data_IF_840829761240
#
_entry.id   IF_840829761240
#
_cell.length_a   1.000
_cell.length_b   1.000
_cell.length_c   1.000
_cell.angle_alpha   90.00
_cell.angle_beta   90.00
_cell.angle_gamma   90.00
#
_symmetry.space_group_name_H-M   'P 1'
#
loop_
_entity.id
_entity.type
_entity.pdbx_description
1 polymer ?
#
# COMPACT_ATOMS: atom_id res chain seq x y z
N UNK A 1 10.54 -15.36 0.71
CA UNK A 1 11.97 -16.00 -0.20
C UNK A 1 12.74 -16.78 1.18
N UNK A 2 12.43 -15.62 2.33
CA UNK A 2 13.20 -16.45 3.55
C UNK A 2 12.78 -17.73 4.23
N UNK A 3 11.56 -17.56 4.10
CA UNK A 3 10.67 -18.67 4.55
C UNK A 3 11.15 -19.99 4.16
N UNK A 4 11.10 -19.77 2.49
CA UNK A 4 11.59 -20.64 1.46
C UNK A 4 13.13 -21.31 1.32
N UNK A 5 14.13 -20.63 1.84
CA UNK A 5 15.19 -20.57 1.87
C UNK A 5 15.57 -21.12 3.17
N UNK A 6 15.11 -20.78 4.63
CA UNK A 6 15.55 -20.98 5.66
C UNK A 6 15.05 -22.08 6.19
N UNK A 7 13.47 -22.50 6.07
CA UNK A 7 12.80 -23.10 6.27
C UNK A 7 13.06 -24.25 6.70
N UNK A 8 13.56 -24.72 4.94
CA UNK A 8 14.14 -26.60 5.03
C UNK A 8 15.60 -26.71 5.87
N UNK A 9 16.31 -26.31 6.50
CA UNK A 9 17.39 -26.09 7.58
C UNK A 9 17.00 -26.41 8.54
N UNK A 10 15.44 -26.28 9.33
CA UNK A 10 14.80 -26.74 10.04
C UNK A 10 15.43 -27.99 10.86
N UNK A 11 15.55 -29.16 9.43
CA UNK A 11 16.04 -30.62 9.99
C UNK A 11 17.53 -30.62 10.74
N UNK A 12 18.33 -30.11 10.28
CA UNK A 12 19.65 -29.86 10.24
C UNK A 12 19.92 -28.87 11.80
N UNK A 13 19.02 -27.95 11.84
CA UNK A 13 19.36 -26.95 13.07
C UNK A 13 17.41 -26.69 13.07
N UNK A 14 17.35 -27.20 14.79
CA UNK A 14 15.72 -26.94 15.37
C UNK A 14 15.34 -25.67 15.02
N UNK A 15 16.38 -24.69 15.53
CA UNK A 15 16.14 -22.96 15.55
C UNK A 15 15.59 -22.16 14.25
N UNK A 16 15.34 -23.01 12.87
CA UNK A 16 14.97 -22.51 11.57
C UNK A 16 13.21 -22.82 11.48
N UNK A 17 12.85 -23.87 12.75
CA UNK A 17 11.55 -24.08 13.24
C UNK A 17 10.89 -22.78 13.13
N UNK A 18 11.26 -21.40 13.73
CA UNK A 18 10.50 -20.68 14.43
C UNK A 18 9.98 -19.64 12.71
N UNK A 19 10.86 -19.68 11.57
CA UNK A 19 10.23 -19.60 10.75
C UNK A 19 8.57 -19.74 9.85
N UNK A 20 8.65 -21.04 9.85
CA UNK A 20 7.01 -21.79 9.77
C UNK A 20 6.05 -21.20 10.76
N UNK A 21 6.46 -20.20 11.59
CA UNK A 21 4.96 -19.22 12.56
C UNK A 21 4.42 -18.18 11.48
N UNK A 22 3.44 -17.64 11.47
CA UNK A 22 2.94 -16.84 10.82
C UNK A 22 3.50 -15.49 11.80
N UNK A 23 3.16 -15.74 12.85
CA UNK A 23 3.17 -14.55 13.95
C UNK A 23 5.25 -13.84 13.92
N UNK A 24 5.78 -14.70 13.53
CA UNK A 24 7.30 -14.68 13.65
C UNK A 24 7.44 -13.65 12.16
N UNK A 25 6.91 -14.26 11.49
CA UNK A 25 6.93 -13.82 9.98
C UNK A 25 6.47 -12.58 10.07
N UNK A 26 5.45 -12.00 10.44
CA UNK A 26 4.58 -10.71 10.22
C UNK A 26 5.43 -9.95 11.65
N UNK A 27 6.00 -9.98 12.51
CA UNK A 27 6.66 -9.59 13.54
C UNK A 27 8.77 -8.80 12.83
N UNK A 28 8.70 -9.76 12.20
CA UNK A 28 9.84 -9.45 11.18
C UNK A 28 9.98 -8.62 10.46
N UNK A 29 8.67 -8.80 9.42
CA UNK A 29 8.54 -7.95 8.18
C UNK A 29 8.13 -6.88 8.76
N UNK A 30 7.26 -6.63 9.74
CA UNK A 30 6.89 -5.26 10.11
C UNK A 30 8.52 -4.51 10.87
N UNK A 31 9.49 -5.06 11.41
CA UNK A 31 10.90 -4.73 11.77
C UNK A 31 11.33 -4.36 10.56
N UNK A 32 11.56 -5.65 9.32
CA UNK A 32 12.25 -5.25 8.52
C UNK A 32 11.97 -3.90 8.10
N UNK A 33 10.67 -3.26 7.49
CA UNK A 33 9.82 -2.20 7.14
C UNK A 33 10.57 -1.17 7.51
N UNK A 34 10.01 -1.03 9.05
CA UNK A 34 10.45 -0.39 9.89
C UNK A 34 12.23 0.06 9.74
N UNK A 35 13.29 -0.93 9.98
CA UNK A 35 14.51 -0.85 10.10
C UNK A 35 14.93 -0.25 8.64
N UNK A 36 14.31 -0.86 7.38
CA UNK A 36 14.66 0.13 6.11
C UNK A 36 14.19 1.38 6.15
N UNK A 37 12.86 1.83 6.52
CA UNK A 37 12.73 3.07 6.55
C UNK A 37 13.81 4.33 7.71
N UNK A 38 14.19 3.40 8.63
CA UNK A 38 14.83 4.55 10.02
C UNK A 38 16.25 4.63 9.38
N UNK A 39 16.67 2.98 8.42
CA UNK A 39 18.07 3.63 7.79
C UNK A 39 18.32 4.31 6.52
N UNK A 40 17.17 4.40 5.72
CA UNK A 40 17.33 5.05 4.52
C UNK A 40 16.66 6.20 4.48
N UNK A 41 15.71 6.52 5.31
CA UNK A 41 14.99 7.84 5.71
C UNK A 41 15.89 9.11 5.69
N UNK A 42 16.86 9.18 6.34
CA UNK A 42 17.75 10.32 6.41
C UNK A 42 18.26 10.29 5.22
N UNK A 43 18.85 9.13 4.59
CA UNK A 43 19.70 9.46 3.06
C UNK A 43 18.58 9.98 2.37
N UNK A 44 17.23 9.41 1.94
CA UNK A 44 16.24 9.57 0.80
C UNK A 44 16.19 11.31 0.97
N UNK A 45 15.35 11.70 2.38
CA UNK A 45 15.59 13.01 2.65
C UNK A 45 16.67 14.20 1.94
N UNK A 46 17.85 13.59 2.33
CA UNK A 46 18.86 14.72 2.07
C UNK A 46 18.67 14.31 0.20
N UNK A 47 18.74 13.23 -0.33
CA UNK A 47 18.48 13.41 -2.16
C UNK A 47 17.22 14.14 -2.35
N UNK A 48 16.37 14.31 -2.22
CA UNK A 48 14.99 14.49 -2.41
C UNK A 48 15.44 16.13 -2.23
N UNK A 49 16.00 16.66 -0.64
CA UNK A 49 16.19 18.63 -0.61
C UNK A 49 17.13 18.61 -1.70
N UNK A 50 18.53 17.65 -1.77
CA UNK A 50 19.58 18.11 -2.36
C UNK A 50 18.32 19.06 -4.32
N UNK A 51 17.73 18.01 -4.65
CA UNK A 51 17.22 18.20 -6.07
C UNK A 51 15.72 19.53 -6.02
N UNK A 52 15.90 19.78 -4.74
CA UNK A 52 14.80 21.00 -4.48
C UNK A 52 13.47 20.97 -5.23
N UNK A 53 13.17 19.19 -4.81
CA UNK A 53 11.93 18.02 -4.73
C UNK A 53 10.72 19.17 -3.57
N UNK A 54 10.50 20.13 -3.61
CA UNK A 54 9.52 20.62 -2.55
C UNK A 54 8.16 20.68 -2.69
N UNK A 55 7.29 20.70 -2.16
CA UNK A 55 6.23 21.12 -2.48
C UNK A 55 5.74 22.33 -3.12
N UNK A 56 5.25 22.40 -4.66
CA UNK A 56 4.91 24.18 -4.95
C UNK A 56 3.75 24.37 -3.97
N UNK A 57 3.70 25.18 -3.41
CA UNK A 57 2.24 25.38 -2.69
C UNK A 57 1.29 26.74 -3.76
N UNK A 58 0.06 25.56 -3.86
CA UNK A 58 -0.93 26.50 -4.90
C UNK A 58 -1.05 27.94 -4.22
N UNK A 59 -1.55 29.11 -4.94
CA UNK A 59 -1.53 30.47 -4.26
C UNK A 59 -3.04 30.75 -3.56
N UNK A 60 -4.11 29.43 -4.02
CA UNK A 60 -5.27 29.73 -3.74
C UNK A 60 -5.63 29.29 -2.19
N UNK A 61 -4.62 28.37 -1.30
CA UNK A 61 -4.94 27.95 -0.19
C UNK A 61 -4.98 28.66 1.14
N UNK A 62 -5.49 27.94 2.37
CA UNK A 62 -5.67 29.19 3.70
C UNK A 62 -3.75 29.05 3.91
N UNK A 63 -3.47 30.93 4.80
CA UNK A 63 -1.93 31.24 5.20
C UNK A 63 -1.79 29.89 6.31
N UNK A 64 -2.38 28.81 6.42
CA UNK A 64 -1.57 27.53 7.38
C UNK A 64 -0.77 27.04 6.56
N UNK A 65 -1.08 26.81 5.45
CA UNK A 65 -0.35 26.23 4.42
C UNK A 65 0.96 26.72 3.56
N UNK A 66 1.10 27.91 3.80
CA UNK A 66 2.58 28.28 3.65
C UNK A 66 3.27 28.28 4.62
N UNK A 67 3.35 27.48 5.53
CA UNK A 67 4.52 27.18 6.48
C UNK A 67 5.05 25.72 5.98
N UNK A 68 4.30 25.04 4.96
CA UNK A 68 5.02 23.75 4.41
C UNK A 68 5.85 23.85 3.28
N UNK A 69 6.25 24.91 3.32
CA UNK A 69 7.46 25.65 2.48
C UNK A 69 8.72 24.80 2.06
N UNK A 70 9.06 24.04 1.10
CA UNK A 70 10.32 22.91 1.18
C UNK A 70 10.61 21.68 1.83
N UNK A 71 9.17 20.97 2.47
CA UNK A 71 9.74 19.84 2.85
C UNK A 71 9.68 18.84 1.32
N UNK A 72 10.77 17.81 1.74
CA UNK A 72 10.58 16.79 0.22
C UNK A 72 9.43 15.94 0.27
N UNK A 73 8.77 16.29 -0.56
CA UNK A 73 7.77 15.34 -1.39
C UNK A 73 8.04 14.18 -2.21
N UNK A 74 7.11 12.76 -2.35
CA UNK A 74 7.50 11.33 -2.37
C UNK A 74 8.12 10.47 -1.25
N UNK A 75 7.73 11.11 0.01
CA UNK A 75 8.34 9.88 1.17
C UNK A 75 7.65 8.57 0.81
N UNK A 76 6.40 8.42 0.27
CA UNK A 76 5.27 7.62 0.12
C UNK A 76 6.47 6.31 -0.57
N UNK A 77 7.53 6.57 -1.72
CA UNK A 77 8.37 5.78 -2.41
C UNK A 77 9.15 4.93 -1.88
N UNK A 78 9.61 5.42 -0.57
CA UNK A 78 10.13 4.42 0.34
C UNK A 78 9.69 3.61 1.55
N UNK A 79 8.47 4.18 1.80
CA UNK A 79 7.01 3.12 2.64
C UNK A 79 6.97 1.69 1.19
N UNK A 80 6.78 2.68 0.13
CA UNK A 80 6.24 1.25 -0.67
C UNK A 80 7.71 -0.13 -1.00
N UNK A 81 8.69 0.69 -1.00
CA UNK A 81 10.00 0.10 -1.08
C UNK A 81 9.90 -0.62 0.27
N UNK A 82 10.03 -0.79 1.19
CA UNK A 82 10.16 -0.96 2.48
C UNK A 82 8.75 -2.07 2.94
N UNK A 83 8.02 -2.11 2.42
CA UNK A 83 6.41 -2.64 2.63
C UNK A 83 6.87 -3.88 1.31
N UNK A 84 6.74 -3.62 0.12
CA UNK A 84 7.39 -4.51 -0.75
C UNK A 84 8.88 -4.93 -0.22
N UNK A 85 9.37 -5.24 -0.03
CA UNK A 85 10.46 -5.40 0.08
C UNK A 85 10.69 -6.54 1.55
N UNK A 86 9.88 -6.01 2.39
CA UNK A 86 9.48 -7.17 3.74
C UNK A 86 8.41 -7.77 3.13
N UNK A 87 7.67 -7.50 2.30
CA UNK A 87 6.86 -8.99 2.04
C UNK A 87 7.39 -9.74 1.25
N UNK A 88 8.12 -9.73 0.47
CA UNK A 88 9.05 -10.37 -0.70
C UNK A 88 9.78 -11.08 0.32
N UNK A 89 10.94 -10.65 1.26
CA UNK A 89 10.98 -11.42 2.20
C UNK A 89 10.81 -13.00 3.08
N UNK A 90 9.68 -12.27 3.34
CA UNK A 90 9.08 -12.66 4.27
C UNK A 90 7.72 -13.52 4.13
N UNK A 91 6.74 -13.19 3.66
CA UNK A 91 5.64 -13.32 3.08
C UNK A 91 5.67 -15.06 2.49
N UNK A 92 5.24 -15.62 2.56
CA UNK A 92 4.93 -16.66 1.37
C UNK A 92 4.30 -16.30 -0.29
N UNK A 93 4.68 -16.45 -0.78
CA UNK A 93 5.21 -16.44 -2.67
C UNK A 93 4.40 -17.16 -3.17
N UNK A 94 3.97 -18.53 -2.61
CA UNK A 94 3.12 -19.51 -3.03
C UNK A 94 1.37 -18.67 -3.20
N UNK A 95 1.34 -18.27 -2.12
CA UNK A 95 0.11 -17.67 -1.56
C UNK A 95 -0.27 -16.37 -3.29
N UNK A 96 -1.37 -17.32 -3.41
CA UNK A 96 -1.75 -15.89 -4.74
C UNK A 96 -2.23 -14.74 -4.11
N UNK A 97 -3.20 -14.68 -2.59
CA UNK A 97 -3.66 -13.08 -2.28
C UNK A 97 -2.41 -12.53 -1.93
N UNK A 98 -0.62 -12.91 -1.54
CA UNK A 98 -0.39 -11.93 -1.65
C UNK A 98 0.19 -11.39 -3.04
N UNK A 99 -0.07 -11.97 -3.94
CA UNK A 99 0.52 -11.44 -5.21
C UNK A 99 -0.64 -10.38 -5.98
N UNK A 100 -1.92 -10.33 -4.86
CA UNK A 100 -3.23 -10.05 -5.40
C UNK A 100 -3.01 -8.31 -4.57
N UNK A 101 -2.52 -8.62 -3.42
CA UNK A 101 -2.35 -7.34 -2.73
C UNK A 101 -1.07 -6.47 -3.13
N UNK A 102 -0.10 -7.27 -3.24
CA UNK A 102 1.01 -6.73 -3.94
C UNK A 102 0.76 -5.92 -5.63
N UNK A 103 -0.02 -6.25 -6.30
CA UNK A 103 -0.32 -6.00 -7.34
C UNK A 103 -1.30 -3.99 -6.98
N UNK A 104 -2.26 -4.13 -6.23
CA UNK A 104 -2.60 -3.03 -5.96
C UNK A 104 -2.00 -2.43 -5.36
N UNK A 105 -0.80 -2.84 -4.39
CA UNK A 105 -0.25 -1.49 -3.81
C UNK A 105 0.73 -1.07 -4.83
N UNK A 106 1.43 -1.82 -5.11
CA UNK A 106 2.88 -1.58 -6.54
C UNK A 106 1.97 -0.97 -7.53
N UNK A 107 0.96 -1.22 -7.86
CA UNK A 107 -0.05 -0.18 -9.03
C UNK A 107 -0.77 0.84 -8.80
N UNK A 108 -1.11 0.94 -7.18
CA UNK A 108 -1.51 2.18 -7.16
C UNK A 108 -0.69 3.16 -6.09
N UNK A 109 0.54 2.78 -5.90
CA UNK A 109 1.94 3.37 -5.26
C UNK A 109 2.46 4.05 -6.76
N UNK A 110 2.56 3.32 -7.92
CA UNK A 110 2.97 3.53 -9.24
C UNK A 110 2.10 4.79 -9.46
N UNK A 111 1.01 4.70 -9.57
CA UNK A 111 -0.09 5.83 -10.31
C UNK A 111 0.62 6.86 -9.43
N UNK A 112 0.76 6.95 -7.78
CA UNK A 112 1.02 8.07 -7.31
C UNK A 112 2.08 8.46 -7.40
N UNK A 113 2.74 7.65 -7.90
CA UNK A 113 4.43 8.18 -7.70
C UNK A 113 4.47 8.75 -9.43
N UNK A 114 3.57 8.65 -10.51
CA UNK A 114 4.13 9.22 -11.65
C UNK A 114 2.77 10.65 -11.48
N UNK A 115 1.76 10.97 -10.60
CA UNK A 115 1.18 11.61 -10.13
C UNK A 115 1.83 12.36 -9.27
N UNK A 116 2.80 12.64 -8.64
CA UNK A 116 4.13 13.15 -7.91
C UNK A 116 5.19 13.46 -8.65
N UNK A 117 5.18 13.15 -9.59
CA UNK A 117 6.39 13.16 -10.63
C UNK A 117 5.67 13.97 -11.47
N UNK A 118 4.79 14.22 -11.91
CA UNK A 118 4.54 14.97 -13.17
C UNK A 118 4.35 16.56 -12.28
N UNK A 119 3.83 16.77 -10.91
CA UNK A 119 3.82 17.91 -9.92
C UNK A 119 5.46 18.84 -9.79
N UNK A 120 6.04 17.66 -9.33
CA UNK A 120 7.15 18.11 -8.48
C UNK A 120 8.82 18.08 -9.47
N UNK A 121 8.34 17.17 -10.05
CA UNK A 121 9.49 17.07 -11.24
C UNK A 121 9.18 17.96 -12.77
N UNK A 122 8.24 17.48 -13.24
CA UNK A 122 7.91 18.26 -14.19
C UNK A 122 7.79 20.02 -14.17
N UNK A 123 7.24 20.06 -13.23
CA UNK A 123 7.06 21.42 -12.99
C UNK A 123 5.73 21.85 -13.55
N UNK A 124 5.14 20.74 -14.11
CA UNK A 124 2.97 21.16 -14.14
C UNK A 124 1.95 21.53 -13.32
N UNK A 125 1.61 22.60 -13.36
CA UNK A 125 0.25 23.41 -12.34
C UNK A 125 -0.19 22.49 -12.10
N UNK A 126 -0.69 21.23 -12.98
CA UNK A 126 -1.79 20.11 -13.14
C UNK A 126 -0.94 18.62 -12.80
N UNK A 127 -1.36 17.95 -11.91
CA UNK A 127 -0.60 16.66 -11.74
C UNK A 127 -1.50 15.60 -12.68
N UNK A 128 -1.37 14.25 -12.55
CA UNK A 128 -2.23 12.97 -13.33
C UNK A 128 -3.79 13.93 -13.56
N UNK A 129 -4.47 13.97 -14.74
CA UNK A 129 -5.90 14.41 -14.67
C UNK A 129 -6.82 12.76 -14.15
N UNK A 130 -7.86 14.14 -13.42
CA UNK A 130 -8.50 12.78 -12.11
C UNK A 130 -9.33 12.00 -12.55
N UNK A 131 -9.92 12.11 -14.09
CA UNK A 131 -10.49 10.83 -14.67
C UNK A 131 -9.55 10.06 -15.23
N UNK A 132 -8.32 10.13 -15.66
CA UNK A 132 -7.67 8.96 -15.98
C UNK A 132 -6.72 8.50 -14.35
N UNK A 133 -6.70 9.06 -13.32
CA UNK A 133 -6.13 8.49 -11.99
C UNK A 133 -7.02 7.28 -11.73
N UNK A 134 -8.62 7.86 -11.73
CA UNK A 134 -10.08 6.97 -11.53
C UNK A 134 -9.69 6.10 -12.58
N UNK A 135 -9.57 6.09 -14.00
CA UNK A 135 -9.83 4.81 -14.61
C UNK A 135 -8.84 4.07 -14.33
N UNK A 136 -7.19 4.25 -14.12
CA UNK A 136 -6.55 3.58 -13.41
C UNK A 136 -6.70 2.29 -12.80
N UNK A 137 -7.42 3.49 -11.71
CA UNK A 137 -7.69 2.34 -10.36
C UNK A 137 -8.35 1.67 -10.43
N UNK A 138 -9.64 1.67 -10.99
CA UNK A 138 -10.88 1.31 -11.98
C UNK A 138 -10.54 0.19 -12.15
N UNK A 139 -9.45 0.15 -13.50
CA UNK A 139 -8.81 -1.13 -13.94
C UNK A 139 -8.41 -2.20 -13.46
N UNK A 140 -7.34 -1.45 -12.25
CA UNK A 140 -7.02 -2.62 -11.38
C UNK A 140 -7.86 -3.32 -10.93
N UNK A 141 -8.58 -2.37 -10.06
CA UNK A 141 -9.49 -3.01 -9.55
C UNK A 141 -10.01 -4.03 -9.86
N UNK A 142 -10.59 -4.09 -11.25
CA UNK A 142 -11.62 -4.44 -11.82
C UNK A 142 -10.80 -5.79 -12.47
N UNK A 143 -9.17 -5.87 -12.76
CA UNK A 143 -8.36 -6.86 -12.78
C UNK A 143 -8.05 -7.65 -11.57
N UNK A 144 -7.82 -7.27 -10.40
CA UNK A 144 -7.71 -7.95 -9.21
C UNK A 144 -9.10 -8.50 -8.45
N UNK A 145 -10.30 -8.11 -8.71
CA UNK A 145 -11.55 -8.48 -8.42
C UNK A 145 -12.08 -9.75 -9.52
N UNK A 146 -11.82 -9.12 -10.63
CA UNK A 146 -11.92 -10.18 -11.84
C UNK A 146 -10.75 -11.53 -11.60
N UNK A 147 -9.76 -11.75 -11.43
CA UNK A 147 -8.81 -12.88 -10.87
C UNK A 147 -9.31 -13.38 -9.64
N UNK A 148 -9.88 -12.51 -8.80
CA UNK A 148 -10.15 -13.44 -7.40
C UNK A 148 -11.63 -13.90 -7.70
N UNK A 149 -12.08 -13.93 -8.03
CA UNK A 149 -13.85 -14.55 -8.80
C UNK A 149 -13.41 -15.34 -9.61
N UNK A 150 -12.66 -15.45 -10.77
CA UNK A 150 -12.25 -16.38 -11.47
C UNK A 150 -11.53 -17.97 -10.84
N UNK A 151 -11.36 -17.64 -9.67
CA UNK A 151 -10.68 -18.97 -8.53
C UNK A 151 -12.34 -19.62 -8.17
N UNK A 152 -12.08 -20.82 -8.43
CA UNK A 152 -12.88 -21.76 -7.32
C UNK A 152 -13.19 -21.69 -6.42
N UNK A 153 -12.14 -21.32 -5.52
CA UNK A 153 -12.13 -21.47 -3.63
C UNK A 153 -12.87 -20.23 -3.34
N UNK A 154 -12.79 -18.96 -4.11
CA UNK A 154 -13.23 -17.48 -4.11
C UNK A 154 -14.61 -17.40 -3.74
N UNK A 155 -15.05 -17.43 -1.86
CA UNK A 155 -16.12 -17.18 -1.66
C UNK A 155 -16.84 -15.51 -1.42
N UNK A 156 -18.24 -15.34 -2.68
CA UNK A 156 -18.24 -14.29 -3.01
C UNK A 156 -19.92 -13.59 -2.09
N UNK A 157 -19.79 -14.44 -0.83
CA UNK A 157 -20.77 -13.77 -0.05
C UNK A 157 -20.28 -12.74 0.90
N UNK A 158 -21.05 -11.66 1.36
CA UNK A 158 -20.50 -10.34 2.14
C UNK A 158 -20.82 -10.68 3.54
N UNK A 159 -20.13 -10.94 4.55
CA UNK A 159 -20.66 -11.07 5.53
C UNK A 159 -21.19 -9.35 6.14
N UNK A 160 -21.81 -9.69 6.98
CA UNK A 160 -22.33 -8.37 7.26
C UNK A 160 -21.94 -8.45 9.18
N UNK A 161 -21.43 -7.74 9.45
CA UNK A 161 -20.64 -7.57 10.63
C UNK A 161 -22.56 -7.57 11.35
N UNK A 162 -21.90 -8.07 12.82
CA UNK A 162 -23.42 -7.91 13.56
C UNK A 162 -24.63 -9.32 13.64
N UNK A 163 -24.59 -9.26 11.95
CA UNK A 163 -25.65 -10.62 11.55
C UNK A 163 -24.79 -11.91 11.01
N UNK A 164 -25.17 -12.59 11.86
CA UNK A 164 -23.70 -13.59 11.44
C UNK A 164 -24.22 -14.52 10.29
N UNK A 165 -25.77 -14.67 10.32
CA UNK A 165 -26.61 -15.45 9.55
C UNK A 165 -26.64 -15.09 8.18
N UNK A 166 -26.33 -13.60 7.70
CA UNK A 166 -26.89 -12.74 6.62
C UNK A 166 -25.48 -12.61 6.00
N UNK A 167 -25.09 -13.49 5.33
CA UNK A 167 -24.04 -13.40 4.40
C UNK A 167 -24.81 -13.05 3.05
N UNK A 168 -25.72 -12.25 2.50
CA UNK A 168 -25.56 -12.29 0.81
C UNK A 168 -24.62 -13.15 -0.11
N UNK A 169 -24.69 -13.85 -1.16
CA UNK A 169 -23.86 -13.90 -1.88
C UNK A 169 -24.34 -12.77 -3.41
N UNK A 170 -23.59 -12.04 -3.18
CA UNK A 170 -23.13 -10.79 -4.84
C UNK A 170 -23.07 -11.60 -6.06
N UNK A 171 -22.39 -13.19 -6.45
CA UNK A 171 -21.82 -13.57 -7.44
C UNK A 171 -20.86 -12.73 -8.34
N UNK A 172 -21.48 -12.25 -9.07
CA UNK A 172 -20.84 -11.11 -10.52
C UNK A 172 -21.08 -9.84 -10.06
N UNK A 173 -22.03 -9.50 -9.27
CA UNK A 173 -21.70 -8.13 -8.38
C UNK A 173 -20.55 -7.89 -7.76
N UNK A 174 -19.67 -9.07 -7.26
CA UNK A 174 -18.67 -8.82 -6.14
C UNK A 174 -17.26 -8.11 -6.97
N UNK A 175 -17.21 -8.36 -8.05
CA UNK A 175 -16.62 -7.76 -8.82
C UNK A 175 -16.29 -6.45 -9.06
N UNK A 176 -17.38 -5.80 -9.14
CA UNK A 176 -17.94 -4.10 -9.18
C UNK A 176 -18.00 -3.85 -7.62
N UNK A 177 -18.76 -4.47 -6.62
CA UNK A 177 -18.27 -4.44 -5.36
C UNK A 177 -17.11 -4.34 -5.00
N UNK A 178 -15.94 -4.89 -4.77
CA UNK A 178 -14.79 -5.37 -4.82
C UNK A 178 -13.74 -4.08 -5.53
N UNK A 179 -14.13 -4.02 -6.80
CA UNK A 179 -13.39 -2.60 -7.22
C UNK A 179 -14.19 -1.17 -6.46
N UNK A 180 -15.58 -1.15 -6.13
CA UNK A 180 -15.46 0.47 -5.73
C UNK A 180 -14.73 0.13 -4.19
N UNK A 181 -14.60 -0.81 -3.69
CA UNK A 181 -13.94 -0.36 -2.26
C UNK A 181 -12.44 -0.11 -2.37
N UNK A 182 -11.64 -1.11 -3.53
CA UNK A 182 -10.36 -0.53 -3.62
C UNK A 182 -10.33 0.84 -4.55
N UNK A 183 -11.00 1.01 -5.31
CA UNK A 183 -10.66 2.35 -5.92
C UNK A 183 -11.18 3.51 -4.58
N UNK A 184 -12.33 3.29 -4.12
CA UNK A 184 -12.56 4.42 -2.91
C UNK A 184 -12.04 4.57 -1.73
N UNK A 185 -11.66 3.24 -0.92
CA UNK A 185 -10.67 3.45 -0.05
C UNK A 185 -9.49 3.87 -0.34
N UNK A 186 -8.66 4.00 -1.79
CA UNK A 186 -7.26 5.05 -2.04
C UNK A 186 -7.52 6.10 -1.91
N UNK A 187 -8.71 6.33 -2.93
CA UNK A 187 -9.02 7.85 -2.73
C UNK A 187 -9.47 8.27 -1.18
N UNK A 188 -10.17 7.48 -0.60
CA UNK A 188 -10.10 8.44 0.60
C UNK A 188 -9.20 8.79 1.48
N UNK A 189 -8.30 7.32 1.75
CA UNK A 189 -6.70 7.88 2.18
C UNK A 189 -6.10 9.00 1.57
N UNK A 190 -6.33 8.98 0.28
CA UNK A 190 -5.60 10.53 -0.45
C UNK A 190 -6.23 11.59 0.02
N UNK A 191 -7.69 12.02 0.32
CA UNK A 191 -7.91 12.88 1.24
C UNK A 191 -7.59 13.43 1.81
N UNK A 192 -7.28 12.27 3.30
CA UNK A 192 -7.14 12.63 4.35
C UNK A 192 -5.79 13.11 4.41
N UNK A 193 -5.06 12.75 3.45
CA UNK A 193 -3.78 13.00 3.38
C UNK A 193 -3.12 14.64 3.78
N UNK A 194 -3.86 15.53 4.00
CA UNK A 194 -3.71 16.75 3.90
C UNK A 194 -2.73 17.53 5.08
N UNK A 195 -2.67 16.87 6.24
CA UNK A 195 -1.95 17.12 7.48
C UNK A 195 -0.85 16.42 7.58
N UNK A 196 0.20 16.84 8.30
CA UNK A 196 1.56 15.70 8.88
C UNK A 196 0.71 14.49 9.50
N UNK A 197 0.80 13.70 9.21
CA UNK A 197 0.92 12.47 9.97
C UNK A 197 -0.88 12.00 10.08
N UNK A 198 -1.38 13.19 9.69
CA UNK A 198 -3.11 12.31 9.80
C UNK A 198 -3.62 11.22 8.97
N UNK A 199 -2.65 11.07 7.72
CA UNK A 199 -3.33 9.84 7.17
C UNK A 199 -2.47 8.70 8.08
N UNK A 200 -1.51 8.95 8.20
CA UNK A 200 -0.33 7.88 8.19
C UNK A 200 -0.73 6.81 9.80
N UNK A 201 -1.78 7.88 10.89
CA UNK A 201 -2.17 7.37 12.12
C UNK A 201 -3.15 6.16 12.21
N UNK A 202 -4.03 6.69 11.29
CA UNK A 202 -5.94 5.53 11.21
C UNK A 202 -4.71 4.50 10.07
N UNK A 203 -4.15 4.91 8.89
CA UNK A 203 -3.54 3.84 7.97
C UNK A 203 -2.99 2.82 9.48
N UNK A 204 -2.25 2.66 10.18
CA UNK A 204 -1.58 2.24 10.99
C UNK A 204 -2.22 1.45 11.71
N UNK A 205 -3.27 1.81 12.77
CA UNK A 205 -4.82 1.62 13.48
C UNK A 205 -5.20 0.34 12.40
N UNK A 206 -5.63 0.56 11.59
CA UNK A 206 -6.07 -0.08 10.46
C UNK A 206 -5.94 -1.46 10.14
N UNK A 207 -4.19 -1.34 9.50
CA UNK A 207 -3.03 -2.12 9.44
C UNK A 207 -3.09 -3.08 10.37
N UNK A 208 -3.09 -2.70 11.80
CA UNK A 208 -2.55 -3.37 13.19
C UNK A 208 -3.64 -4.18 13.23
N UNK A 209 -5.00 -4.28 12.81
CA UNK A 209 -6.21 -4.91 12.99
C UNK A 209 -6.15 -6.42 12.31
N UNK A 210 -5.36 -6.60 11.43
CA UNK A 210 -4.83 -8.09 10.65
C UNK A 210 -3.49 -8.73 11.16
N UNK A 211 -3.47 -7.70 12.50
CA UNK A 211 -1.99 -8.37 12.80
C UNK A 211 -2.39 -9.29 14.11
#
# INVERSE_FOLDING_TARGET
>A
MLYYLLYPLHTTFSVFNVFRYITFRTIYASLTALLICWLLGPWMIRKLTERQIGQYVRTDGPPAHKSKTGTPTMGGLLILFAVVTATLLWADLANFFVWMVLLVTVGYGAVGFVDDYLMQIKKETRGLPGRIKILIQVGIGLLVAGLLYARADFDTHVSIPFLKQMAPDLGWAYIHFATMVIAGTSNAVNLTDGLDGLAMGPVTVAAATFV
#
